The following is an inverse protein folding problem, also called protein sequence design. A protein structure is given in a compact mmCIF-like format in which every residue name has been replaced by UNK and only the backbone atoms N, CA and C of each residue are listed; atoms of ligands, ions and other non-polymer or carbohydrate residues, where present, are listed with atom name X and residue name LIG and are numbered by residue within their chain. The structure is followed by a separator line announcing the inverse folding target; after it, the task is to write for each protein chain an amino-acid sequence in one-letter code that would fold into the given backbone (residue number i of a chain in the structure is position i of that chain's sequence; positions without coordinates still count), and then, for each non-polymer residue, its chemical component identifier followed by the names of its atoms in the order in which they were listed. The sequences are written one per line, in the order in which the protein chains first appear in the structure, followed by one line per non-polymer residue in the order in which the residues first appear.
data_IF_401213660881
#
_entry.id   IF_401213660881
#
_cell.length_a   1.000
_cell.length_b   1.000
_cell.length_c   1.000
_cell.angle_alpha   90.00
_cell.angle_beta   90.00
_cell.angle_gamma   90.00
#
_symmetry.space_group_name_H-M   'P 1'
#
loop_
_entity.id
_entity.type
_entity.pdbx_description
1 polymer ?
#
# COMPACT_ATOMS: atom_id res chain seq x y z
N UNK A 1 -4.58 8.17 -1.78
CA UNK A 1 -5.33 8.27 -0.10
C UNK A 1 -5.48 10.01 0.03
N UNK A 2 -6.59 10.42 0.37
CA UNK A 2 -6.67 11.90 0.77
C UNK A 2 -6.87 12.08 2.24
N UNK A 3 -6.53 13.38 3.25
CA UNK A 3 -6.97 13.51 4.32
C UNK A 3 -8.66 13.71 4.39
N UNK A 4 -9.29 12.99 5.53
CA UNK A 4 -10.46 13.64 5.18
C UNK A 4 -10.89 14.75 5.72
N UNK A 5 -10.19 15.51 6.44
CA UNK A 5 -10.40 17.07 7.05
C UNK A 5 -10.69 17.84 5.54
N UNK A 6 -9.36 17.79 5.11
CA UNK A 6 -9.39 19.00 3.70
C UNK A 6 -9.27 18.67 2.60
N UNK A 7 -8.83 17.23 1.91
CA UNK A 7 -9.06 16.62 1.45
C UNK A 7 -7.63 16.92 0.68
N UNK A 8 -6.64 17.19 1.06
CA UNK A 8 -5.04 16.54 0.88
C UNK A 8 -4.37 15.86 0.74
N UNK A 9 -3.26 15.46 -0.39
CA UNK A 9 -3.21 14.12 -0.64
C UNK A 9 -1.95 13.77 0.57
N UNK A 10 -2.27 12.62 1.16
CA UNK A 10 -1.75 12.04 2.56
C UNK A 10 -0.47 10.99 1.34
N UNK A 11 -0.84 10.32 0.35
CA UNK A 11 0.05 9.69 -0.25
C UNK A 11 -0.42 8.63 -1.11
N UNK A 12 0.16 7.83 -2.01
CA UNK A 12 -0.10 6.65 -3.12
C UNK A 12 0.48 5.07 -2.02
N UNK A 13 -0.69 4.32 -2.87
CA UNK A 13 -0.22 2.98 -3.16
C UNK A 13 -0.38 2.51 -4.47
N UNK A 14 0.68 1.66 -5.32
CA UNK A 14 0.71 0.95 -6.45
C UNK A 14 0.61 -0.51 -5.93
N UNK A 15 0.12 -1.11 -6.97
CA UNK A 15 -0.14 -2.84 -6.57
C UNK A 15 -0.40 -2.90 -8.22
N UNK A 16 0.63 -4.09 -8.78
CA UNK A 16 1.33 -4.55 -9.62
C UNK A 16 1.05 -6.21 -9.71
N UNK A 17 0.24 -6.63 -10.61
CA UNK A 17 -0.34 -8.06 -10.39
C UNK A 17 0.27 -8.42 -10.90
N UNK A 18 1.12 -9.90 -11.12
CA UNK A 18 2.28 -10.66 -12.02
C UNK A 18 1.64 -11.35 -12.75
N UNK A 19 1.24 -10.93 -14.32
CA UNK A 19 0.47 -12.26 -14.98
C UNK A 19 1.12 -13.43 -14.87
N UNK A 20 1.76 -14.11 -14.85
CA UNK A 20 2.37 -14.99 -14.85
C UNK A 20 3.39 -15.82 -13.44
N UNK A 21 3.35 -15.59 -12.63
CA UNK A 21 3.39 -15.87 -11.28
C UNK A 21 2.79 -16.26 -10.33
N UNK A 22 2.16 -17.18 -10.01
CA UNK A 22 1.50 -17.63 -8.89
C UNK A 22 0.63 -16.51 -8.02
N UNK A 23 -0.33 -16.05 -9.06
CA UNK A 23 -1.01 -14.79 -8.26
C UNK A 23 -0.43 -13.88 -7.24
N UNK A 24 0.95 -13.16 -7.64
CA UNK A 24 1.60 -12.43 -6.89
C UNK A 24 1.60 -11.12 -7.56
N UNK A 25 1.49 -10.41 -5.85
CA UNK A 25 1.47 -8.68 -6.56
C UNK A 25 2.75 -7.79 -5.72
N UNK A 26 3.16 -7.10 -6.60
CA UNK A 26 4.12 -6.06 -6.29
C UNK A 26 3.52 -5.10 -5.67
N UNK A 27 4.11 -4.99 -4.45
CA UNK A 27 3.26 -3.56 -4.27
C UNK A 27 4.02 -2.43 -3.55
N UNK A 28 4.14 -1.12 -3.68
CA UNK A 28 4.42 -0.30 -3.31
C UNK A 28 4.09 1.07 -2.98
N UNK A 29 4.56 1.97 -1.91
CA UNK A 29 3.84 2.81 -1.44
C UNK A 29 4.22 4.11 -0.31
N UNK A 30 4.01 4.89 -0.48
CA UNK A 30 4.38 6.58 0.44
C UNK A 30 3.69 7.21 0.74
N UNK A 31 3.87 7.64 1.52
CA UNK A 31 3.02 9.20 2.27
C UNK A 31 3.93 10.47 2.11
N UNK A 32 3.52 11.57 1.81
CA UNK A 32 4.34 12.90 2.20
C UNK A 32 5.14 13.07 3.38
N UNK A 33 6.07 14.05 3.15
CA UNK A 33 6.88 14.02 4.37
C UNK A 33 6.20 14.56 5.57
N UNK A 34 4.99 15.78 5.11
CA UNK A 34 4.32 16.47 6.21
C UNK A 34 3.46 15.19 6.66
N UNK A 35 2.93 14.24 6.65
CA UNK A 35 2.46 13.01 7.13
C UNK A 35 3.35 12.00 7.08
N UNK A 36 4.33 11.66 7.27
CA UNK A 36 5.33 10.99 7.57
C UNK A 36 5.31 9.72 8.92
N UNK A 37 4.40 10.14 9.97
CA UNK A 37 3.98 9.74 11.25
C UNK A 37 3.01 8.40 10.47
N UNK A 38 1.95 8.84 9.44
CA UNK A 38 1.16 7.86 8.58
C UNK A 38 1.76 6.74 7.60
N UNK A 39 3.49 6.85 7.61
CA UNK A 39 3.81 6.00 7.46
C UNK A 39 3.41 4.17 7.66
N UNK A 40 3.64 4.15 8.88
CA UNK A 40 3.59 2.64 9.14
C UNK A 40 2.22 2.21 9.13
N UNK A 41 1.07 3.19 9.82
CA UNK A 41 -0.31 2.40 9.88
C UNK A 41 -0.61 2.67 8.43
N UNK A 42 -0.56 3.08 7.88
CA UNK A 42 -0.69 2.58 6.45
C UNK A 42 -0.06 1.85 5.65
N UNK A 43 0.90 1.43 6.19
CA UNK A 43 1.48 -0.15 5.64
C UNK A 43 0.90 -1.14 6.17
N UNK A 44 0.34 -1.41 7.33
CA UNK A 44 -0.73 -2.08 8.00
C UNK A 44 -1.47 -2.25 7.20
N UNK A 45 -2.46 -1.16 7.28
CA UNK A 45 -3.37 -1.38 6.48
C UNK A 45 -3.93 -1.41 5.22
N UNK A 46 -2.60 -1.70 4.53
CA UNK A 46 -2.68 -1.97 3.03
C UNK A 46 -2.31 -3.57 3.20
N UNK A 47 -1.40 -3.96 3.84
CA UNK A 47 -1.31 -5.10 4.15
C UNK A 47 -2.39 -5.70 4.51
N UNK A 48 -2.80 -5.53 5.59
CA UNK A 48 -4.42 -6.37 6.39
C UNK A 48 -5.36 -6.47 4.86
N UNK A 49 -5.44 -5.55 4.23
CA UNK A 49 -6.44 -5.32 2.88
C UNK A 49 -6.21 -6.10 2.45
N UNK A 50 -5.12 -6.00 1.50
CA UNK A 50 -4.50 -7.24 1.00
C UNK A 50 -4.44 -8.23 1.25
N UNK A 51 -4.10 -8.97 1.58
CA UNK A 51 -4.77 -10.30 2.57
C UNK A 51 -6.12 -10.69 3.18
N UNK A 52 -7.06 -9.66 3.30
CA UNK A 52 -8.64 -10.16 3.61
C UNK A 52 -9.25 -10.15 2.00
N UNK A 53 -9.22 -8.99 1.41
CA UNK A 53 -10.08 -8.80 0.39
C UNK A 53 -9.31 -8.85 -0.75
N UNK A 54 -7.89 -9.55 -1.29
CA UNK A 54 -7.10 -9.88 -2.52
C UNK A 54 -7.34 -11.19 -2.82
N UNK A 55 -7.17 -11.73 -4.23
CA UNK A 55 -7.25 -12.64 -4.56
C UNK A 55 -5.51 -13.06 -4.75
N UNK A 56 -4.49 -12.29 -4.31
CA UNK A 56 -3.24 -12.58 -4.33
C UNK A 56 -3.14 -13.74 -3.73
N UNK A 57 -2.48 -15.07 -3.86
CA UNK A 57 -1.64 -15.85 -3.62
C UNK A 57 -0.29 -15.83 -2.57
N UNK A 58 0.40 -14.29 -3.29
CA UNK A 58 1.61 -14.06 -2.28
C UNK A 58 1.75 -12.40 -2.14
N UNK A 59 2.45 -11.58 -1.58
CA UNK A 59 2.30 -9.95 -1.77
C UNK A 59 3.76 -9.69 -1.29
N UNK A 60 4.54 -8.93 -2.30
CA UNK A 60 5.55 -8.68 -2.47
C UNK A 60 5.75 -6.81 -2.40
N UNK A 61 5.69 -6.40 -0.95
CA UNK A 61 5.94 -5.47 -0.56
C UNK A 61 7.54 -4.64 -0.89
N UNK A 62 7.79 -3.86 -1.13
CA UNK A 62 8.79 -2.62 -1.19
C UNK A 62 9.39 -2.65 0.07
N UNK A 63 10.60 -2.80 0.42
CA UNK A 63 11.27 -2.41 1.67
C UNK A 63 11.25 -0.78 1.99
N UNK A 64 10.80 -1.06 3.26
CA UNK A 64 10.58 0.59 4.14
C UNK A 64 11.92 1.22 4.72
N UNK A 65 11.99 2.45 4.46
CA UNK A 65 13.18 3.24 4.97
C UNK A 65 12.96 3.70 6.62
#
# INVERSE_FOLDING_TARGET
MLDPADRDVIGCVYIYPLRDSDDTAIVQSWVRESHARLDTPLWRAITEWLESDWPFAAVQYARRA
#
